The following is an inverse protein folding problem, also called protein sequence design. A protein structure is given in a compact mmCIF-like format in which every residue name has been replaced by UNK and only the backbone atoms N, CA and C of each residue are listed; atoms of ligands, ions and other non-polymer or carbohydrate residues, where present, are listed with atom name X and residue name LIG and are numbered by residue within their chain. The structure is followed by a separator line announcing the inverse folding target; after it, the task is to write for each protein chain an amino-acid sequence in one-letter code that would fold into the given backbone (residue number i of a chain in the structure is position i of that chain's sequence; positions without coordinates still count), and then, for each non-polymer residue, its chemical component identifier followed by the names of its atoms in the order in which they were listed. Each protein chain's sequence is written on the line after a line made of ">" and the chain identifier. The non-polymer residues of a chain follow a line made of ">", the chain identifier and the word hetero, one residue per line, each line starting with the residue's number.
data_IF_287423603142
#
_entry.id   IF_287423603142
#
_cell.length_a   1.000
_cell.length_b   1.000
_cell.length_c   1.000
_cell.angle_alpha   90.00
_cell.angle_beta   90.00
_cell.angle_gamma   90.00
#
_symmetry.space_group_name_H-M   'P 1'
#
loop_
_entity.id
_entity.type
_entity.pdbx_description
1 polymer ?
#
# COMPACT_ATOMS: atom_id res chain seq x y z
N UNK A 1 21.47 -3.32 8.36
CA UNK A 1 19.52 -3.33 7.61
C UNK A 1 20.34 -3.09 5.94
N UNK A 2 19.81 -4.31 5.58
CA UNK A 2 19.83 -4.69 4.48
C UNK A 2 18.73 -4.30 3.30
N UNK A 3 19.54 -3.99 2.24
CA UNK A 3 18.73 -2.64 1.67
C UNK A 3 17.69 -3.98 0.56
N UNK A 4 16.73 -3.79 0.61
CA UNK A 4 15.46 -4.77 -0.44
C UNK A 4 15.24 -4.80 -1.43
N UNK A 5 15.44 -5.46 -2.22
CA UNK A 5 16.27 -5.33 -3.82
C UNK A 5 14.65 -5.51 -4.71
N UNK A 6 14.55 -5.36 -5.40
CA UNK A 6 13.39 -5.45 -6.45
C UNK A 6 13.12 -7.23 -6.75
N UNK A 7 14.32 -7.61 -6.82
CA UNK A 7 14.53 -9.27 -7.28
C UNK A 7 14.53 -10.00 -5.63
N UNK A 8 14.08 -9.55 -4.92
CA UNK A 8 14.27 -10.11 -3.79
C UNK A 8 12.50 -10.73 -3.20
N UNK A 9 11.47 -10.05 -4.02
CA UNK A 9 10.45 -10.20 -3.98
C UNK A 9 9.90 -11.87 -4.19
N UNK A 10 8.62 -11.47 -3.28
CA UNK A 10 7.76 -11.07 -1.96
C UNK A 10 8.86 -11.18 -0.70
N UNK A 11 8.51 -10.27 -0.05
CA UNK A 11 9.01 -9.51 1.11
C UNK A 11 8.45 -10.25 1.96
N UNK A 12 8.85 -11.36 3.29
CA UNK A 12 8.16 -11.83 4.20
C UNK A 12 7.88 -11.16 5.20
N UNK A 13 6.64 -10.67 5.83
CA UNK A 13 7.00 -10.54 7.05
C UNK A 13 5.57 -11.71 8.06
N UNK A 14 6.39 -12.65 9.43
CA UNK A 14 5.64 -12.96 10.27
C UNK A 14 4.46 -11.98 11.70
N UNK A 15 3.27 -11.94 11.34
CA UNK A 15 2.58 -11.36 11.85
C UNK A 15 2.18 -12.08 13.11
N UNK A 16 2.05 -11.74 14.31
CA UNK A 16 1.19 -12.22 15.27
C UNK A 16 0.16 -10.77 15.86
N UNK A 17 -1.02 -11.60 15.55
CA UNK A 17 -2.10 -10.60 15.84
C UNK A 17 -2.75 -11.20 16.41
N UNK A 18 -3.03 -10.57 17.66
CA UNK A 18 -4.12 -11.75 18.84
C UNK A 18 -3.63 -12.93 18.95
N UNK A 19 -4.49 -14.24 19.46
CA UNK A 19 -3.93 -15.61 19.16
C UNK A 19 -3.55 -16.01 17.91
N UNK A 20 -3.29 -15.39 16.38
CA UNK A 20 -3.23 -15.84 15.49
C UNK A 20 -1.77 -15.72 14.98
N UNK A 21 -1.38 -16.33 13.82
CA UNK A 21 0.18 -15.96 13.50
C UNK A 21 -0.29 -16.58 12.25
N UNK A 22 0.50 -15.72 11.01
CA UNK A 22 -0.35 -15.72 9.63
C UNK A 22 1.17 -14.63 8.91
N UNK A 23 0.90 -15.04 7.72
CA UNK A 23 2.50 -14.38 7.26
C UNK A 23 1.82 -13.55 6.11
N UNK A 24 2.12 -12.49 5.91
CA UNK A 24 2.51 -11.06 4.61
C UNK A 24 3.28 -11.58 3.75
N UNK A 25 2.66 -12.06 2.30
CA UNK A 25 3.72 -11.73 1.23
C UNK A 25 3.46 -10.38 0.30
N UNK A 26 4.46 -9.87 0.49
CA UNK A 26 4.29 -8.74 -0.18
C UNK A 26 4.87 -8.54 -1.41
N UNK A 27 4.32 -7.55 -2.41
CA UNK A 27 4.97 -7.51 -3.72
C UNK A 27 4.75 -6.00 -4.18
N UNK A 28 5.60 -5.55 -4.94
CA UNK A 28 5.26 -3.86 -5.47
C UNK A 28 5.29 -4.21 -6.41
N UNK A 29 5.13 -3.12 -7.47
CA UNK A 29 5.02 -3.01 -9.14
C UNK A 29 6.30 -3.05 -9.95
N UNK A 30 7.44 -3.23 -9.51
CA UNK A 30 8.30 -2.87 -9.83
C UNK A 30 9.22 -4.02 -10.30
N UNK A 31 8.77 -5.52 -9.45
CA UNK A 31 9.18 -6.77 -9.62
C UNK A 31 9.62 -7.20 -10.72
N UNK A 32 10.88 -7.40 -11.22
CA UNK A 32 11.52 -7.66 -12.96
C UNK A 32 11.09 -9.06 -13.57
N UNK A 33 10.46 -10.06 -12.15
CA UNK A 33 10.69 -11.36 -12.84
C UNK A 33 9.03 -11.78 -12.58
N UNK A 34 7.99 -11.13 -11.75
CA UNK A 34 6.63 -11.04 -12.10
C UNK A 34 6.01 -9.88 -12.31
N UNK A 35 5.31 -9.57 -13.30
CA UNK A 35 4.31 -8.74 -13.41
C UNK A 35 2.97 -8.92 -12.60
N UNK A 36 2.75 -7.58 -11.92
CA UNK A 36 2.09 -7.36 -11.13
C UNK A 36 0.37 -7.85 -11.52
N UNK A 37 0.06 -7.60 -12.63
CA UNK A 37 -1.09 -8.03 -13.21
C UNK A 37 -1.60 -9.45 -13.27
N UNK A 38 -0.48 -10.30 -13.21
CA UNK A 38 -0.68 -11.94 -12.94
C UNK A 38 -0.83 -12.68 -11.72
N UNK A 39 -0.79 -11.74 -10.64
CA UNK A 39 -0.73 -11.84 -9.36
C UNK A 39 -2.38 -11.84 -8.92
N UNK A 40 -2.86 -12.78 -7.80
CA UNK A 40 -3.85 -13.27 -7.20
C UNK A 40 -3.82 -12.54 -5.71
N UNK A 41 -3.63 -11.38 -5.85
CA UNK A 41 -3.72 -10.97 -4.11
C UNK A 41 -5.36 -10.97 -3.22
N UNK A 42 -4.73 -10.84 -1.80
CA UNK A 42 -5.80 -11.04 -0.98
C UNK A 42 -5.87 -9.33 -0.52
N UNK A 43 -4.75 -8.92 -0.86
CA UNK A 43 -5.63 -7.43 -0.47
C UNK A 43 -4.27 -6.29 -1.26
N UNK A 44 -4.90 -5.23 -1.88
CA UNK A 44 -4.47 -4.42 -2.59
C UNK A 44 -3.92 -2.80 -1.91
N UNK A 45 -2.82 -2.49 -1.52
CA UNK A 45 -2.60 -1.03 -1.27
C UNK A 45 -2.25 -0.40 -2.33
N UNK A 46 -2.89 0.65 -2.23
CA UNK A 46 -3.17 1.81 -3.16
C UNK A 46 -1.86 3.14 -2.35
N UNK A 47 -0.56 2.93 -3.43
CA UNK A 47 -0.09 4.69 -2.57
C UNK A 47 0.07 5.91 -3.59
N UNK A 48 0.52 7.00 -2.53
CA UNK A 48 0.78 7.73 -2.87
C UNK A 48 1.82 8.87 -2.06
N UNK A 49 1.98 9.63 -2.89
CA UNK A 49 3.14 10.41 -2.11
C UNK A 49 2.67 11.85 -1.75
N UNK A 50 2.26 11.92 -0.68
CA UNK A 50 1.36 13.11 -0.06
C UNK A 50 2.80 14.65 -0.54
N UNK A 51 3.42 14.72 -0.71
CA UNK A 51 4.31 15.47 -1.19
C UNK A 51 4.07 16.18 -2.86
N UNK A 52 2.90 14.92 -3.45
CA UNK A 52 2.94 14.75 -4.94
C UNK A 52 1.72 14.42 -5.28
N UNK A 53 0.88 15.85 -6.17
CA UNK A 53 -0.41 15.72 -6.30
C UNK A 53 -0.70 14.75 -7.52
N UNK A 54 0.33 14.67 -8.28
CA UNK A 54 0.26 14.28 -9.02
C UNK A 54 0.09 12.35 -8.87
N UNK A 55 0.31 11.89 -8.18
CA UNK A 55 0.75 10.44 -7.72
C UNK A 55 -0.44 9.82 -6.64
N UNK A 56 -1.24 11.20 -6.48
CA UNK A 56 -2.79 11.34 -5.83
C UNK A 56 -3.65 11.27 -6.78
N UNK A 57 -3.52 11.67 -7.71
CA UNK A 57 -4.62 11.81 -9.14
C UNK A 57 -4.44 10.70 -9.70
N UNK A 58 -3.24 9.97 -10.14
CA UNK A 58 -2.81 8.74 -10.05
C UNK A 58 -3.94 7.27 -10.15
N UNK A 59 -4.25 7.37 -8.75
CA UNK A 59 -4.79 6.74 -7.91
C UNK A 59 -6.07 6.26 -8.89
N UNK A 60 -6.81 6.75 -9.18
CA UNK A 60 -7.75 6.57 -9.96
C UNK A 60 -7.80 5.94 -11.44
N UNK A 61 -6.84 5.39 -12.13
CA UNK A 61 -6.22 4.43 -12.98
C UNK A 61 -6.09 3.05 -12.21
N UNK A 62 -4.82 3.48 -11.11
CA UNK A 62 -4.94 2.12 -10.51
C UNK A 62 -6.03 1.56 -10.23
N UNK A 63 -7.12 2.21 -9.80
CA UNK A 63 -8.49 1.48 -8.80
C UNK A 63 -9.21 0.60 -10.44
N UNK A 64 -9.20 1.44 -11.31
CA UNK A 64 -9.79 0.87 -12.62
C UNK A 64 -9.22 -0.26 -12.83
N UNK A 65 -7.66 -0.42 -12.88
CA UNK A 65 -6.87 -1.78 -13.04
C UNK A 65 -7.20 -2.56 -12.15
N UNK A 66 -7.14 -2.16 -11.18
CA UNK A 66 -7.35 -3.27 -9.50
C UNK A 66 -8.79 -4.04 -10.02
N UNK A 67 -9.54 -3.09 -10.34
CA UNK A 67 -11.45 -3.72 -10.59
C UNK A 67 -11.19 -4.64 -12.27
N UNK A 68 -10.54 -4.27 -13.14
CA UNK A 68 -10.13 -4.79 -14.54
C UNK A 68 -9.30 -6.34 -14.06
N UNK A 69 -8.53 -6.32 -13.33
CA UNK A 69 -7.35 -7.42 -13.15
C UNK A 69 -7.95 -8.62 -12.30
N UNK A 70 -8.21 -7.86 -11.35
CA UNK A 70 -8.48 -8.46 -9.51
C UNK A 70 -9.90 -8.98 -9.23
N UNK A 71 -11.11 -8.24 -10.21
CA UNK A 71 -12.28 -8.44 -9.54
C UNK A 71 -13.07 -8.64 -10.83
N UNK A 72 -12.63 -9.13 -11.65
CA UNK A 72 -13.99 -9.92 -13.21
C UNK A 72 -14.10 -11.26 -12.99
N UNK A 73 -15.29 -11.80 -12.21
CA UNK A 73 -15.93 -12.62 -12.38
C UNK A 73 -15.57 -13.44 -10.78
N UNK A 74 -16.26 -14.61 -10.37
CA UNK A 74 -16.77 -14.48 -9.07
C UNK A 74 -16.29 -13.70 -7.81
N UNK A 75 -17.16 -13.15 -7.40
CA UNK A 75 -18.45 -12.66 -6.20
C UNK A 75 -17.38 -11.59 -5.35
N UNK A 76 -16.14 -11.64 -4.91
CA UNK A 76 -15.34 -11.36 -4.27
C UNK A 76 -14.95 -10.43 -4.02
N UNK A 77 -15.41 -8.69 -3.17
CA UNK A 77 -13.91 -8.05 -3.58
C UNK A 77 -13.31 -7.81 -2.64
N UNK A 78 -11.98 -7.52 -3.60
CA UNK A 78 -10.70 -7.55 -2.79
C UNK A 78 -10.55 -6.65 -1.85
N UNK A 79 -10.30 -6.42 -0.38
CA UNK A 79 -9.90 -5.60 0.49
C UNK A 79 -8.78 -4.51 -0.01
N UNK A 80 -9.17 -3.25 -0.79
CA UNK A 80 -8.18 -2.42 -0.81
C UNK A 80 -7.72 -0.83 0.08
N UNK A 81 -6.72 -0.75 0.78
CA UNK A 81 -6.55 0.23 1.28
C UNK A 81 -5.69 1.38 0.65
N UNK A 82 -5.81 2.56 0.99
CA UNK A 82 -4.64 3.57 0.59
C UNK A 82 -4.27 4.06 1.94
N UNK A 83 -2.71 4.35 1.12
CA UNK A 83 -1.90 4.63 2.06
C UNK A 83 -1.06 6.28 0.92
N UNK A 84 -0.84 6.93 1.97
CA UNK A 84 -0.28 8.41 1.92
C UNK A 84 0.97 8.15 2.15
N UNK A 85 2.31 8.26 1.72
CA UNK A 85 3.69 7.90 1.47
C UNK A 85 3.92 9.65 2.14
N UNK A 86 5.30 9.74 2.57
CA UNK A 86 6.31 10.91 3.38
C UNK A 86 5.72 11.65 3.87
N UNK A 87 4.72 11.80 4.87
CA UNK A 87 3.89 12.26 5.80
C UNK A 87 4.96 13.35 6.16
N UNK A 88 6.02 12.89 6.68
CA UNK A 88 6.77 14.26 6.96
C UNK A 88 7.29 15.20 6.21
N UNK A 89 7.02 15.06 4.70
CA UNK A 89 7.22 15.90 3.55
C UNK A 89 5.99 17.34 3.45
N UNK A 90 4.71 16.50 4.54
CA UNK A 90 3.81 18.03 4.27
C UNK A 90 4.15 18.86 4.67
N UNK A 91 4.08 19.97 3.50
CA UNK A 91 4.44 21.13 4.05
C UNK A 91 3.43 22.93 3.89
N UNK A 92 3.12 23.22 4.52
CA UNK A 92 2.14 24.67 4.33
C UNK A 92 2.05 24.92 2.91
N UNK A 93 1.25 25.69 2.03
CA UNK A 93 1.35 26.00 0.69
C UNK A 93 0.24 25.73 -0.51
N UNK A 94 0.31 26.50 -1.38
CA UNK A 94 -0.83 26.09 -2.32
C UNK A 94 -1.10 24.66 -2.85
N UNK A 95 -0.24 23.93 -2.86
CA UNK A 95 -0.48 22.39 -3.29
C UNK A 95 -0.38 21.41 -2.13
N UNK A 96 -0.76 22.36 -1.03
CA UNK A 96 -0.87 21.14 0.26
C UNK A 96 -1.88 19.58 0.17
N UNK A 97 -1.93 18.97 0.62
CA UNK A 97 -2.56 17.83 0.24
C UNK A 97 -3.46 17.09 1.36
N UNK A 98 -4.68 17.82 1.84
CA UNK A 98 -4.99 17.91 3.14
C UNK A 98 -5.31 16.69 3.62
N UNK A 99 -5.74 16.00 4.65
CA UNK A 99 -5.78 14.27 5.16
C UNK A 99 -7.92 14.64 4.85
N UNK A 100 -8.27 15.24 5.07
CA UNK A 100 -9.75 15.38 4.59
C UNK A 100 -10.11 15.19 3.11
N UNK A 101 -9.15 16.38 2.47
CA UNK A 101 -8.95 15.60 0.83
C UNK A 101 -9.14 14.49 0.73
N UNK A 102 -7.73 13.83 0.78
CA UNK A 102 -7.79 12.02 0.65
C UNK A 102 -8.19 11.00 1.67
N UNK A 103 -8.97 11.46 2.20
CA UNK A 103 -10.14 10.78 2.80
C UNK A 103 -11.17 10.64 2.05
N UNK A 104 -11.88 11.79 1.50
CA UNK A 104 -12.41 12.06 0.49
C UNK A 104 -12.48 10.83 -0.19
N UNK A 105 -11.57 11.56 -1.34
CA UNK A 105 -10.96 10.28 -2.77
C UNK A 105 -10.74 8.51 -2.11
N UNK A 106 -10.88 8.54 -0.74
CA UNK A 106 -10.23 6.93 -0.53
C UNK A 106 -11.94 6.52 -0.81
N UNK A 107 -12.48 7.45 0.22
CA UNK A 107 -14.12 6.85 0.21
C UNK A 107 -14.86 7.02 -1.55
N UNK A 108 -14.54 7.90 -2.66
CA UNK A 108 -14.87 7.96 -3.92
C UNK A 108 -14.41 6.39 -4.25
N UNK A 109 -12.98 6.19 -4.44
CA UNK A 109 -12.43 4.90 -4.75
C UNK A 109 -12.90 3.90 -4.19
N UNK A 110 -14.11 3.60 -3.09
CA UNK A 110 -14.25 2.82 -2.13
C UNK A 110 -13.24 1.95 -1.81
N UNK A 111 -11.60 2.44 -1.40
CA UNK A 111 -10.94 2.14 -0.39
C UNK A 111 -11.62 1.26 1.12
N UNK A 112 -11.41 0.37 1.63
CA UNK A 112 -11.93 -0.17 2.90
C UNK A 112 -10.72 0.65 4.12
N UNK A 113 -9.93 0.57 3.88
CA UNK A 113 -8.98 1.66 4.80
C UNK A 113 -8.11 2.71 4.19
N UNK A 114 -8.18 4.24 5.03
CA UNK A 114 -7.00 5.10 4.72
C UNK A 114 -5.91 5.65 5.91
N UNK A 115 -4.56 5.41 5.36
CA UNK A 115 -3.78 5.90 6.43
C UNK A 115 -2.72 6.57 5.29
N UNK A 116 -2.00 7.22 6.48
CA UNK A 116 -1.18 8.21 6.34
C UNK A 116 0.35 7.59 6.86
N UNK A 117 1.71 7.47 6.49
CA UNK A 117 2.56 7.30 7.37
C UNK A 117 4.41 7.88 6.93
N UNK A 118 5.19 7.66 7.52
CA UNK A 118 6.51 8.14 7.47
C UNK A 118 7.39 7.14 7.69
N UNK A 119 8.46 6.55 6.59
CA UNK A 119 9.26 5.00 6.96
C UNK A 119 10.45 5.94 7.21
N UNK A 120 10.39 7.67 6.93
CA UNK A 120 11.88 7.95 7.64
C UNK A 120 11.70 8.30 9.01
N UNK A 121 10.85 9.35 9.72
CA UNK A 121 10.82 9.48 10.28
C UNK A 121 10.17 7.96 11.47
N UNK A 122 9.65 7.28 10.69
CA UNK A 122 8.23 5.91 11.63
C UNK A 122 7.20 6.73 12.14
N UNK A 123 7.06 8.14 11.70
CA UNK A 123 5.46 8.50 12.13
C UNK A 123 4.44 7.50 11.66
N UNK A 124 3.39 6.85 12.47
CA UNK A 124 2.23 5.54 12.08
C UNK A 124 2.59 4.75 11.34
N UNK A 125 4.04 4.44 10.84
CA UNK A 125 3.91 3.25 10.69
C UNK A 125 3.51 1.87 11.32
N UNK A 126 3.59 1.84 12.64
CA UNK A 126 2.94 0.89 13.22
C UNK A 126 1.38 0.92 13.04
N UNK A 127 0.52 1.89 13.09
CA UNK A 127 -1.01 1.79 12.84
C UNK A 127 -0.88 1.33 11.60
N UNK A 128 -0.43 2.12 10.11
CA UNK A 128 -0.85 1.42 8.89
C UNK A 128 -0.53 0.29 8.78
N UNK A 129 0.36 -0.46 9.67
CA UNK A 129 0.73 -1.91 9.75
C UNK A 129 -0.37 -2.95 10.25
N UNK A 130 -1.05 -2.53 11.25
CA UNK A 130 -2.01 -2.64 12.02
C UNK A 130 -3.12 -2.56 11.21
N UNK A 131 -3.81 -1.93 10.67
CA UNK A 131 -4.56 -1.57 9.75
C UNK A 131 -4.48 -2.75 8.49
N UNK A 132 -3.22 -2.67 7.82
CA UNK A 132 -3.18 -3.84 6.95
C UNK A 132 -2.97 -5.32 7.15
N UNK A 133 -2.57 -5.63 7.87
CA UNK A 133 -2.90 -6.79 9.14
C UNK A 133 -3.85 -6.88 9.51
N UNK A 134 -5.07 -6.33 9.75
CA UNK A 134 -6.09 -6.44 9.89
C UNK A 134 -7.33 -6.38 8.99
N UNK A 135 -6.77 -5.74 7.70
CA UNK A 135 -7.46 -6.48 6.40
C UNK A 135 -7.13 -8.12 5.51
N UNK A 136 -5.63 -8.44 6.28
CA UNK A 136 -5.20 -10.19 5.91
C UNK A 136 -5.62 -10.77 7.27
N UNK A 137 -6.22 -10.83 8.32
CA UNK A 137 -6.15 -11.36 9.22
C UNK A 137 -6.87 -12.81 9.20
N UNK A 138 -7.87 -12.89 8.22
CA UNK A 138 -9.10 -13.79 7.94
C UNK A 138 -7.89 -14.89 6.90
N UNK A 139 -6.79 -14.64 6.45
CA UNK A 139 -5.69 -15.88 6.01
C UNK A 139 -4.99 -16.02 6.86
N UNK A 140 -4.48 -17.37 6.41
CA UNK A 140 -3.52 -17.96 7.04
C UNK A 140 -1.72 -17.16 6.17
N UNK A 141 -1.99 -17.04 5.07
CA UNK A 141 -0.74 -15.97 4.41
C UNK A 141 -1.70 -15.65 3.18
N UNK A 142 -1.86 -14.52 3.64
CA UNK A 142 -2.09 -13.09 2.62
C UNK A 142 -1.07 -12.17 1.56
N UNK A 143 -1.50 -12.40 0.56
CA UNK A 143 -0.81 -12.08 -0.59
C UNK A 143 -1.18 -10.26 -0.85
N UNK A 144 -0.01 -9.77 -0.68
CA UNK A 144 -0.61 -7.96 -0.25
C UNK A 144 0.54 -7.13 -1.68
N UNK A 145 -0.66 -6.69 -2.64
CA UNK A 145 0.33 -6.03 -3.27
C UNK A 145 0.28 -4.87 -3.09
N UNK A 146 1.41 -3.58 -3.46
CA UNK A 146 1.75 -2.03 -3.55
C UNK A 146 1.32 -1.77 -4.70
N UNK A 147 0.54 -1.54 -5.29
CA UNK A 147 0.21 -0.46 -6.76
C UNK A 147 0.61 0.99 -5.82
N UNK A 148 1.74 1.76 -6.79
CA UNK A 148 2.00 2.85 -6.83
C UNK A 148 2.85 3.36 -8.02
N UNK A 149 2.90 4.56 -8.24
CA UNK A 149 3.35 5.43 -9.34
C UNK A 149 5.33 5.39 -8.98
N UNK A 150 5.75 5.25 -10.55
CA UNK A 150 6.89 5.09 -10.50
C UNK A 150 8.08 6.51 -9.84
N UNK A 151 7.01 7.33 -9.53
CA UNK A 151 7.59 8.58 -8.81
C UNK A 151 7.75 8.76 -7.32
N UNK A 152 7.27 7.70 -6.89
CA UNK A 152 7.37 7.51 -5.60
C UNK A 152 8.49 6.79 -5.41
N UNK A 153 9.04 5.97 -6.03
CA UNK A 153 10.05 5.07 -5.69
C UNK A 153 11.45 6.06 -5.76
N UNK A 154 11.63 7.20 -6.70
CA UNK A 154 12.78 8.19 -7.16
C UNK A 154 13.53 8.15 -5.52
N UNK A 155 12.87 8.61 -4.45
CA UNK A 155 13.09 9.00 -3.61
C UNK A 155 13.24 8.38 -2.10
N UNK A 156 13.96 6.81 -2.63
CA UNK A 156 14.03 6.22 -1.14
C UNK A 156 13.33 5.56 -0.41
N UNK A 157 12.28 5.78 -0.52
CA UNK A 157 11.10 5.49 0.51
C UNK A 157 10.79 4.03 0.21
N UNK A 158 11.69 3.03 0.42
CA UNK A 158 10.67 1.91 0.65
C UNK A 158 9.65 1.51 1.08
N UNK A 159 8.25 1.49 0.82
CA UNK A 159 7.22 1.29 1.44
C UNK A 159 6.94 0.08 2.37
N UNK A 160 7.89 -0.77 1.85
CA UNK A 160 8.04 -2.19 2.70
C UNK A 160 9.05 -2.22 3.69
N UNK A 161 9.55 -1.33 4.12
CA UNK A 161 9.94 -1.02 5.56
C UNK A 161 8.60 -0.72 6.82
N UNK A 162 7.22 -1.14 6.37
CA UNK A 162 5.71 -1.17 6.86
C UNK A 162 6.37 -2.07 8.19
N UNK A 163 6.71 -2.77 8.39
CA UNK A 163 7.13 -4.02 9.64
C UNK A 163 7.30 -3.58 10.53
N UNK A 164 6.75 -2.81 11.61
CA UNK A 164 7.26 -2.62 13.04
C UNK A 164 8.59 -3.65 13.41
N UNK A 165 9.55 -3.45 13.41
CA UNK A 165 10.21 -4.26 13.98
C UNK A 165 10.00 -4.34 15.63
#
# INVERSE_FOLDING_TARGET
>A
MDLLRDSDQPFLFDIRFSKKSFTLELYDTASPNQHWSTLKPDVVLLAFDISNRETLEGLKKWRHDVIRYFQRGIGERIPVMMVGLKRDLRKEGEDIIYPQETYRIAQELRCDRYAECSAITGELMAETFEDLARLAVMMLSALVILLQDERIRAKGVECLRLAPL
#
